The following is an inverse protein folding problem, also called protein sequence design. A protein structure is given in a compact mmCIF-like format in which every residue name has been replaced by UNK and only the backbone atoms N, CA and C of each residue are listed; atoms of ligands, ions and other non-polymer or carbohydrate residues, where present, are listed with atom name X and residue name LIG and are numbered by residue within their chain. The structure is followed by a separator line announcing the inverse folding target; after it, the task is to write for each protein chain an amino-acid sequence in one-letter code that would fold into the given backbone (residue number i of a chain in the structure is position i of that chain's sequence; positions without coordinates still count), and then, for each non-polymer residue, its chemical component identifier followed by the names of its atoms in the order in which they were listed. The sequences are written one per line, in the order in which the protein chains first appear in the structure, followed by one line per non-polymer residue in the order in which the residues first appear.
data_IF_360618298551
#
_entry.id   IF_360618298551
#
_cell.length_a   1.000
_cell.length_b   1.000
_cell.length_c   1.000
_cell.angle_alpha   90.00
_cell.angle_beta   90.00
_cell.angle_gamma   90.00
#
_symmetry.space_group_name_H-M   'P 1'
#
loop_
_entity.id
_entity.type
_entity.pdbx_description
1 polymer ?
#
# COMPACT_ATOMS: atom_id res chain seq x y z
N UNK A 1 3.46 2.45 -4.39
CA UNK A 1 2.28 2.74 -4.41
C UNK A 1 1.81 1.32 -3.21
N UNK A 2 0.95 1.67 -2.17
CA UNK A 2 0.66 0.09 -1.95
C UNK A 2 -1.37 0.46 -1.76
N UNK A 3 -1.83 -1.19 -1.68
CA UNK A 3 -3.11 -1.00 -1.58
C UNK A 3 -3.30 -2.07 -0.75
N UNK A 4 -3.95 -1.43 -0.03
CA UNK A 4 -4.74 -2.65 1.11
C UNK A 4 -6.38 -2.56 0.53
N UNK A 5 -6.00 -3.80 -0.06
CA UNK A 5 -7.54 -4.29 -0.79
C UNK A 5 -7.97 -6.06 0.01
N UNK A 6 -8.70 -6.14 1.05
CA UNK A 6 -9.54 -7.42 1.32
C UNK A 6 -10.28 -7.77 0.23
N UNK A 7 -9.87 -8.54 -0.60
CA UNK A 7 -10.97 -9.37 -1.49
C UNK A 7 -11.08 -10.87 -1.00
N UNK A 8 -12.16 -11.55 -2.26
CA UNK A 8 -12.40 -12.11 -1.78
C UNK A 8 -11.88 -12.76 -2.97
N UNK A 9 -11.40 -12.49 -4.10
CA UNK A 9 -10.55 -12.76 -5.43
C UNK A 9 -9.47 -11.81 -5.78
N UNK A 10 -8.72 -12.13 -5.97
CA UNK A 10 -7.71 -11.28 -7.32
C UNK A 10 -7.33 -12.06 -8.46
N UNK A 11 -7.12 -11.20 -9.09
CA UNK A 11 -6.48 -11.64 -10.68
C UNK A 11 -5.58 -11.06 -11.24
N UNK A 12 -4.20 -11.60 -11.64
CA UNK A 12 -2.87 -10.68 -11.27
C UNK A 12 -2.90 -11.12 -13.36
N UNK A 13 -2.95 -10.30 -13.94
CA UNK A 13 -1.94 -10.61 -15.87
C UNK A 13 -0.87 -10.11 -16.29
N UNK A 14 0.09 -11.16 -16.18
CA UNK A 14 1.15 -10.19 -16.81
C UNK A 14 1.12 -10.79 -18.42
N UNK A 15 0.91 -9.74 -18.89
CA UNK A 15 1.22 -9.28 -20.61
C UNK A 15 2.21 -10.02 -20.95
N UNK A 16 2.08 -10.76 -22.48
CA UNK A 16 2.55 -11.16 -22.97
C UNK A 16 3.96 -10.23 -23.23
N UNK A 17 5.30 -10.31 -23.35
CA UNK A 17 6.39 -9.22 -23.33
C UNK A 17 7.58 -10.19 -24.17
N UNK A 18 8.13 -9.73 -25.21
CA UNK A 18 8.78 -10.41 -26.66
C UNK A 18 10.05 -10.91 -25.65
N UNK A 19 10.41 -12.07 -26.07
CA UNK A 19 11.68 -12.92 -25.60
C UNK A 19 11.73 -13.29 -24.20
N UNK A 20 10.83 -12.58 -23.15
CA UNK A 20 10.41 -12.53 -21.72
C UNK A 20 10.11 -13.86 -21.41
N UNK A 21 8.50 -13.58 -21.93
CA UNK A 21 7.84 -14.80 -21.35
C UNK A 21 6.28 -14.40 -22.10
N UNK A 22 5.70 -15.41 -21.70
CA UNK A 22 4.29 -15.62 -22.74
C UNK A 22 3.33 -14.82 -21.70
N UNK A 23 1.71 -14.02 -22.14
CA UNK A 23 0.95 -14.15 -21.28
C UNK A 23 0.65 -15.25 -20.23
N UNK A 24 0.73 -14.89 -19.04
CA UNK A 24 0.45 -15.94 -17.42
C UNK A 24 -0.67 -14.88 -17.13
N UNK A 25 -1.54 -15.68 -16.33
CA UNK A 25 -2.33 -15.11 -15.67
C UNK A 25 -2.52 -16.34 -14.25
N UNK A 26 -2.32 -15.26 -13.32
CA UNK A 26 -2.66 -16.11 -12.32
C UNK A 26 -3.81 -15.57 -11.43
N UNK A 27 -4.56 -16.32 -10.84
CA UNK A 27 -5.87 -16.04 -10.25
C UNK A 27 -5.88 -16.72 -8.57
N UNK A 28 -6.62 -16.39 -7.64
CA UNK A 28 -6.44 -16.71 -6.59
C UNK A 28 -8.60 -16.12 -6.49
N UNK A 29 -8.42 -17.16 -5.27
CA UNK A 29 -9.67 -16.96 -4.37
C UNK A 29 -9.56 -17.28 -2.89
N UNK A 30 -10.75 -16.65 -1.95
CA UNK A 30 -10.58 -17.40 -0.62
C UNK A 30 -10.44 -18.73 -0.62
N UNK A 31 -9.77 -19.43 0.40
CA UNK A 31 -9.27 -20.83 0.37
C UNK A 31 -8.99 -21.54 -0.89
N UNK A 32 -8.36 -21.19 -1.85
CA UNK A 32 -7.51 -21.78 -2.80
C UNK A 32 -6.85 -20.29 -3.29
N UNK A 33 -5.41 -20.36 -3.25
CA UNK A 33 -4.28 -19.82 -2.78
C UNK A 33 -2.80 -20.48 -3.60
N UNK A 34 -3.34 -20.88 -4.86
CA UNK A 34 -2.37 -22.03 -5.36
C UNK A 34 -1.18 -20.90 -5.71
N UNK A 35 0.44 -22.42 -5.74
CA UNK A 35 1.38 -22.13 -6.69
C UNK A 35 1.85 -22.15 -7.76
N UNK A 36 0.65 -21.59 -8.58
CA UNK A 36 1.20 -21.63 -9.95
C UNK A 36 0.13 -21.07 -10.90
N UNK A 37 -0.12 -20.21 -12.36
CA UNK A 37 -0.15 -20.17 -13.09
C UNK A 37 -1.72 -20.76 -13.11
N UNK A 38 -3.19 -20.13 -13.82
CA UNK A 38 -4.54 -21.08 -14.46
C UNK A 38 -3.75 -22.23 -14.94
N UNK A 39 -2.95 -22.01 -15.87
CA UNK A 39 -2.50 -22.84 -16.93
C UNK A 39 -1.72 -24.06 -16.47
N UNK A 40 -1.32 -24.16 -15.26
CA UNK A 40 -0.53 -24.92 -14.25
C UNK A 40 0.35 -25.22 -14.77
N UNK A 41 1.20 -23.98 -14.84
CA UNK A 41 2.63 -23.45 -14.54
C UNK A 41 3.15 -22.88 -13.88
N UNK A 42 4.20 -22.85 -13.48
CA UNK A 42 4.84 -22.16 -12.15
C UNK A 42 6.14 -20.82 -12.90
N UNK A 43 6.00 -20.99 -14.13
CA UNK A 43 7.45 -19.92 -14.46
C UNK A 43 6.98 -19.56 -15.92
N UNK A 44 7.22 -18.32 -16.31
CA UNK A 44 7.19 -17.81 -17.64
C UNK A 44 8.57 -17.46 -18.54
N UNK A 45 8.74 -17.73 -19.33
CA UNK A 45 9.53 -17.63 -20.64
C UNK A 45 10.16 -19.37 -20.93
N UNK A 46 11.35 -19.35 -21.95
CA UNK A 46 11.95 -20.34 -22.36
C UNK A 46 13.88 -20.25 -21.38
N UNK A 47 13.90 -21.59 -21.40
CA UNK A 47 15.29 -21.91 -20.94
C UNK A 47 15.17 -21.75 -19.79
N UNK A 48 16.99 -21.68 -18.80
CA UNK A 48 17.33 -21.73 -17.67
C UNK A 48 17.32 -20.43 -17.20
N UNK A 49 17.01 -19.49 -18.05
CA UNK A 49 16.62 -18.03 -17.11
C UNK A 49 15.32 -17.76 -16.97
N UNK A 50 14.25 -18.06 -15.87
CA UNK A 50 12.83 -17.45 -15.77
C UNK A 50 12.94 -16.06 -15.50
N UNK A 51 12.00 -15.49 -16.43
CA UNK A 51 12.33 -14.34 -16.01
C UNK A 51 10.76 -13.76 -15.00
N UNK A 52 9.50 -14.82 -15.11
CA UNK A 52 8.83 -15.14 -14.23
C UNK A 52 8.74 -15.84 -13.84
N UNK A 53 8.04 -16.10 -12.07
CA UNK A 53 8.02 -17.35 -11.33
C UNK A 53 7.39 -16.83 -10.09
N UNK A 54 5.92 -18.46 -10.11
CA UNK A 54 5.58 -18.25 -8.75
C UNK A 54 6.29 -18.88 -7.65
N UNK A 55 6.44 -18.48 -6.91
CA UNK A 55 7.09 -18.98 -4.98
C UNK A 55 6.26 -19.33 -4.07
N UNK A 56 5.69 -20.19 -3.66
CA UNK A 56 5.13 -20.82 -2.56
C UNK A 56 5.91 -20.17 -0.88
N UNK A 57 5.47 -19.62 -0.06
CA UNK A 57 6.41 -19.09 0.81
C UNK A 57 5.58 -19.97 2.39
N UNK A 58 4.33 -19.87 2.38
CA UNK A 58 3.61 -20.61 2.93
C UNK A 58 2.42 -21.51 2.52
N UNK A 59 2.39 -22.69 2.48
CA UNK A 59 1.51 -23.47 1.74
C UNK A 59 -0.13 -22.98 1.83
N UNK A 60 -0.39 -22.80 0.63
CA UNK A 60 -1.82 -22.33 0.68
C UNK A 60 -2.48 -20.95 1.62
N UNK A 61 -1.12 -20.22 1.98
CA UNK A 61 -1.44 -18.96 2.47
C UNK A 61 -0.40 -17.64 2.24
N UNK A 62 0.78 -18.12 1.48
CA UNK A 62 1.35 -17.09 1.10
C UNK A 62 2.29 -17.72 -0.16
N UNK A 63 1.90 -16.54 -1.46
CA UNK A 63 2.76 -17.05 -2.69
C UNK A 63 3.58 -15.22 -3.55
N UNK A 64 4.30 -15.75 -3.64
CA UNK A 64 4.93 -14.60 -4.59
C UNK A 64 5.47 -14.72 -6.08
N UNK A 65 5.44 -13.95 -6.32
CA UNK A 65 5.23 -13.67 -8.14
C UNK A 65 6.27 -12.78 -8.12
N UNK A 66 7.54 -13.51 -9.26
CA UNK A 66 9.04 -12.43 -9.30
C UNK A 66 8.79 -12.34 -10.53
N UNK A 67 8.78 -11.10 -11.43
CA UNK A 67 8.74 -10.66 -12.83
C UNK A 67 9.63 -9.91 -12.85
N UNK A 68 11.04 -10.39 -13.21
CA UNK A 68 12.13 -9.92 -13.17
C UNK A 68 12.28 -8.96 -14.55
N UNK A 69 11.72 -9.81 -15.71
CA UNK A 69 11.57 -8.31 -16.72
C UNK A 69 11.07 -7.36 -16.60
N UNK A 70 10.53 -7.10 -15.43
CA UNK A 70 9.57 -5.73 -15.50
C UNK A 70 10.03 -4.75 -14.45
N UNK A 71 10.89 -5.64 -13.32
CA UNK A 71 11.30 -5.22 -12.11
C UNK A 71 9.93 -5.22 -10.72
N UNK A 72 9.40 -6.34 -11.51
CA UNK A 72 8.16 -6.60 -10.72
C UNK A 72 8.26 -7.32 -9.41
N UNK A 73 7.21 -7.48 -8.84
CA UNK A 73 7.40 -8.13 -7.61
C UNK A 73 5.86 -8.21 -6.84
N UNK A 74 5.40 -9.04 -6.56
CA UNK A 74 4.10 -9.22 -6.72
C UNK A 74 3.77 -10.22 -5.21
N UNK A 75 2.93 -9.72 -3.88
CA UNK A 75 2.81 -10.69 -2.64
C UNK A 75 1.16 -10.90 -2.62
N UNK A 76 0.69 -11.99 -2.85
CA UNK A 76 -0.42 -12.43 -2.23
C UNK A 76 -0.58 -13.65 -1.09
N UNK A 77 -1.25 -12.71 0.25
CA UNK A 77 -2.03 -13.92 0.81
C UNK A 77 -3.26 -14.14 1.47
N UNK A 78 -3.46 -14.97 2.20
CA UNK A 78 -4.82 -15.21 2.64
C UNK A 78 -4.87 -14.78 4.36
N UNK A 79 -5.46 -14.09 4.69
CA UNK A 79 -5.25 -13.63 6.31
C UNK A 79 -7.19 -13.86 6.74
N UNK A 80 -7.29 -14.73 7.02
CA UNK A 80 -8.73 -15.48 7.48
C UNK A 80 -9.26 -15.70 6.10
N UNK A 81 -10.33 -15.18 5.83
CA UNK A 81 -11.58 -15.27 5.03
C UNK A 81 -10.96 -13.97 3.77
N UNK A 82 -9.69 -12.80 3.96
CA UNK A 82 -9.99 -11.79 2.77
C UNK A 82 -8.28 -12.41 2.26
N UNK A 83 -8.28 -12.43 1.00
CA UNK A 83 -6.69 -12.00 0.51
C UNK A 83 -6.25 -10.65 0.40
N UNK A 84 -5.25 -10.87 0.89
CA UNK A 84 -4.52 -8.72 0.74
C UNK A 84 -3.59 -9.31 -0.69
N UNK A 85 -3.37 -8.01 -1.49
CA UNK A 85 -2.08 -7.70 -2.01
C UNK A 85 -1.07 -6.73 -2.06
N UNK A 86 -0.12 -7.20 -2.55
CA UNK A 86 1.07 -5.75 -2.44
C UNK A 86 2.21 -5.62 -3.64
N UNK A 87 2.22 -5.01 -4.12
CA UNK A 87 2.82 -4.77 -5.49
C UNK A 87 4.20 -4.09 -5.41
N UNK A 88 4.88 -4.23 -5.51
CA UNK A 88 6.32 -3.36 -6.02
C UNK A 88 6.80 -3.27 -7.45
N UNK A 89 6.26 -2.10 -8.13
CA UNK A 89 6.81 -1.98 -9.78
C UNK A 89 7.56 -0.85 -9.43
N UNK A 90 8.68 -0.47 -10.26
CA UNK A 90 9.25 0.00 -11.30
C UNK A 90 8.00 1.96 -11.59
N UNK A 91 8.62 2.69 -11.11
CA UNK A 91 7.67 4.08 -11.28
C UNK A 91 7.47 4.58 -12.66
N UNK A 92 8.60 4.27 -13.34
CA UNK A 92 8.55 4.89 -15.10
C UNK A 92 7.46 3.47 -15.99
N UNK A 93 7.34 2.01 -15.15
CA UNK A 93 6.01 1.10 -15.72
C UNK A 93 4.95 1.71 -15.02
N UNK A 94 4.93 1.76 -13.75
CA UNK A 94 3.53 1.92 -13.05
C UNK A 94 2.66 3.47 -13.68
N UNK A 95 3.29 4.18 -14.09
CA UNK A 95 3.10 5.24 -14.81
C UNK A 95 2.79 4.77 -16.38
N UNK A 96 3.35 4.31 -16.83
CA UNK A 96 3.15 3.67 -18.07
C UNK A 96 1.91 3.36 -18.83
N UNK A 97 0.95 3.77 -18.60
CA UNK A 97 -0.66 3.80 -19.05
C UNK A 97 -1.11 4.62 -20.35
N UNK A 98 -2.08 4.20 -21.01
CA UNK A 98 -2.82 4.79 -21.88
C UNK A 98 -3.75 5.53 -20.85
N UNK A 99 -4.23 6.83 -21.64
CA UNK A 99 -4.97 7.73 -21.09
C UNK A 99 -6.59 7.50 -21.16
N UNK A 100 -7.22 5.89 -22.00
CA UNK A 100 -8.01 5.13 -21.81
C UNK A 100 -8.22 4.31 -20.78
N UNK A 101 -7.45 4.61 -20.05
CA UNK A 101 -7.19 3.14 -18.31
C UNK A 101 -7.31 4.25 -17.37
N UNK A 102 -8.15 5.52 -17.24
CA UNK A 102 -8.38 6.14 -16.31
C UNK A 102 -8.49 5.83 -15.11
N UNK A 103 -9.37 4.32 -15.23
CA UNK A 103 -9.35 3.66 -13.63
C UNK A 103 -8.43 2.97 -13.01
N UNK A 104 -7.30 3.17 -12.49
CA UNK A 104 -6.33 2.60 -11.65
C UNK A 104 -6.06 3.36 -10.37
N UNK A 105 -6.54 2.65 -9.63
CA UNK A 105 -6.93 2.65 -8.06
C UNK A 105 -5.29 2.23 -7.91
N UNK A 106 -4.57 1.60 -8.13
CA UNK A 106 -3.10 1.74 -7.76
C UNK A 106 -2.29 3.01 -8.32
N UNK A 107 -2.74 3.70 -8.98
CA UNK A 107 -2.26 4.65 -9.17
C UNK A 107 -2.90 6.68 -8.68
N UNK A 108 -4.40 6.23 -8.85
CA UNK A 108 -5.22 7.50 -9.10
C UNK A 108 -5.78 7.08 -7.41
N UNK A 109 -6.05 5.89 -6.50
CA UNK A 109 -6.61 5.91 -5.40
C UNK A 109 -8.42 5.70 -5.73
N UNK A 110 -9.30 5.32 -4.88
CA UNK A 110 -10.75 5.20 -5.58
C UNK A 110 -11.51 6.49 -5.57
N UNK A 111 -12.10 6.39 -6.98
CA UNK A 111 -13.21 7.40 -7.20
C UNK A 111 -14.09 7.95 -5.88
N UNK A 112 -14.31 9.02 -6.01
CA UNK A 112 -14.96 9.62 -4.48
C UNK A 112 -15.94 9.49 -4.16
N UNK A 113 -17.23 8.79 -5.48
CA UNK A 113 -18.38 7.81 -4.88
C UNK A 113 -18.04 6.87 -3.99
N UNK A 114 -16.81 6.04 -4.20
CA UNK A 114 -16.36 4.77 -3.90
C UNK A 114 -15.44 5.13 -2.58
N UNK A 115 -15.24 6.34 -2.00
CA UNK A 115 -14.32 6.97 -1.05
C UNK A 115 -15.88 6.75 0.39
N UNK A 116 -15.19 6.11 1.38
CA UNK A 116 -15.94 5.81 2.38
C UNK A 116 -16.02 7.45 3.03
N UNK A 117 -16.73 8.56 2.75
CA UNK A 117 -16.99 9.32 3.44
C UNK A 117 -17.85 9.44 4.86
N UNK A 118 -16.68 9.70 5.96
CA UNK A 118 -17.57 9.61 7.01
C UNK A 118 -18.40 11.35 7.25
N UNK A 119 -19.71 11.27 6.80
CA UNK A 119 -20.21 12.74 6.97
C UNK A 119 -20.52 12.44 8.37
N UNK A 120 -19.88 12.36 9.22
CA UNK A 120 -20.35 12.13 10.73
C UNK A 120 -18.09 12.88 11.10
N UNK A 121 -17.59 12.88 10.66
CA UNK A 121 -16.09 13.29 11.06
C UNK A 121 -15.14 12.27 12.55
N UNK A 122 -15.83 11.00 11.36
CA UNK A 122 -15.08 9.69 12.14
C UNK A 122 -14.06 9.41 12.09
N UNK A 123 -13.76 9.58 10.79
CA UNK A 123 -12.38 10.00 10.37
C UNK A 123 -11.88 10.62 10.54
N UNK A 124 -11.83 12.37 10.84
CA UNK A 124 -11.40 13.27 11.41
C UNK A 124 -10.98 13.32 12.80
N UNK A 125 -11.60 12.08 13.59
CA UNK A 125 -11.84 11.56 15.10
C UNK A 125 -10.25 10.69 15.21
N UNK A 126 -10.73 9.92 14.44
CA UNK A 126 -9.16 8.87 13.84
C UNK A 126 -7.99 9.95 13.49
N UNK A 127 -8.26 10.89 13.29
CA UNK A 127 -7.22 11.83 12.28
C UNK A 127 -6.58 12.86 13.80
N UNK A 128 -7.57 12.96 14.68
CA UNK A 128 -7.48 13.95 15.75
C UNK A 128 -7.77 15.56 15.72
N UNK A 129 -8.60 15.33 15.15
CA UNK A 129 -9.16 16.68 14.51
C UNK A 129 -10.76 16.45 15.44
N UNK A 130 -10.61 17.22 16.63
CA UNK A 130 -11.84 17.56 17.52
C UNK A 130 -13.45 18.38 17.03
N UNK A 131 -13.92 17.44 16.49
CA UNK A 131 -15.40 18.08 16.25
C UNK A 131 -16.95 17.88 17.18
N UNK A 132 -17.71 18.67 17.44
CA UNK A 132 -18.24 18.15 18.33
C UNK A 132 -19.49 17.18 18.39
N UNK A 133 -19.77 16.60 19.53
CA UNK A 133 -20.50 15.61 19.56
C UNK A 133 -21.70 15.83 19.10
N UNK A 134 -21.96 15.15 18.45
CA UNK A 134 -23.50 14.78 17.76
C UNK A 134 -23.37 12.88 17.89
N UNK A 135 -24.83 13.00 19.31
CA UNK A 135 -25.18 11.70 19.31
C UNK A 135 -26.12 10.33 18.18
N UNK A 136 -25.43 10.51 17.06
CA UNK A 136 -26.39 9.60 16.09
C UNK A 136 -25.59 8.82 15.06
N UNK A 137 -24.59 7.59 15.76
CA UNK A 137 -24.19 6.35 14.87
C UNK A 137 -24.25 5.67 16.00
N UNK A 138 -24.66 4.57 15.58
CA UNK A 138 -24.96 3.32 16.26
C UNK A 138 -23.75 2.51 16.59
N UNK A 139 -23.22 3.18 17.85
CA UNK A 139 -21.97 2.21 18.36
C UNK A 139 -22.10 0.68 17.80
N UNK A 140 -21.41 0.28 17.17
CA UNK A 140 -20.99 -1.23 16.46
C UNK A 140 -20.62 -2.03 18.01
N UNK A 141 -21.44 -2.28 18.93
CA UNK A 141 -20.70 -3.39 20.39
C UNK A 141 -19.49 -3.49 20.73
N UNK A 142 -18.73 -3.35 19.52
CA UNK A 142 -17.72 -4.54 20.24
C UNK A 142 -16.34 -3.51 20.32
N UNK A 143 -16.24 -2.22 19.59
CA UNK A 143 -14.99 -1.87 19.88
C UNK A 143 -14.91 0.15 19.87
N UNK A 144 -14.38 0.71 21.20
CA UNK A 144 -14.12 1.89 21.21
C UNK A 144 -12.92 2.35 20.34
N UNK A 145 -12.74 3.65 19.93
CA UNK A 145 -11.73 4.26 19.36
C UNK A 145 -10.23 4.02 20.70
N UNK A 146 -10.89 4.10 21.81
CA UNK A 146 -9.72 4.21 22.36
C UNK A 146 -9.15 2.80 22.81
N UNK A 147 -9.71 1.65 22.57
CA UNK A 147 -9.66 0.06 22.46
C UNK A 147 -9.03 -0.25 21.64
N UNK A 148 -9.74 0.30 20.48
CA UNK A 148 -8.73 0.23 18.68
C UNK A 148 -7.73 0.65 18.49
N UNK A 149 -7.17 1.86 19.52
CA UNK A 149 -6.23 2.79 18.96
C UNK A 149 -5.12 1.70 19.95
N UNK A 150 -5.54 1.18 21.09
CA UNK A 150 -4.75 0.65 21.68
C UNK A 150 -4.02 -0.57 21.19
N UNK A 151 -5.21 -1.56 20.92
CA UNK A 151 -4.83 -2.91 20.34
C UNK A 151 -4.10 -2.68 18.72
N UNK A 152 -4.21 -1.83 17.90
CA UNK A 152 -3.65 -1.28 16.51
C UNK A 152 -2.09 -1.43 17.47
N UNK A 153 -1.79 -0.57 18.49
CA UNK A 153 -0.91 0.23 18.73
C UNK A 153 0.22 -1.12 18.92
N UNK A 154 -0.39 -2.04 19.82
CA UNK A 154 0.48 -3.37 19.97
C UNK A 154 1.32 -3.75 19.12
N UNK A 155 0.95 -4.13 17.68
CA UNK A 155 1.39 -4.42 17.01
C UNK A 155 2.42 -3.20 15.77
N UNK A 156 1.77 -2.20 15.58
CA UNK A 156 2.02 -1.04 14.72
C UNK A 156 2.26 -0.06 15.66
N UNK A 157 3.64 0.39 16.11
CA UNK A 157 3.50 1.25 17.19
C UNK A 157 3.78 3.05 15.94
N UNK A 158 4.28 2.81 14.81
CA UNK A 158 3.91 4.10 13.66
C UNK A 158 2.53 3.83 13.83
N UNK A 159 1.84 5.45 13.93
CA UNK A 159 0.61 6.14 13.65
C UNK A 159 0.76 6.71 12.25
N UNK A 160 0.97 5.58 11.19
CA UNK A 160 1.01 5.82 9.77
C UNK A 160 -0.06 5.02 9.38
N UNK A 161 -0.06 5.32 8.21
CA UNK A 161 -1.47 4.35 6.88
C UNK A 161 -1.60 3.36 7.66
N UNK A 162 -0.87 2.62 8.08
CA UNK A 162 -1.29 1.03 8.56
C UNK A 162 -1.98 0.91 9.51
N UNK A 163 -1.29 1.78 11.08
CA UNK A 163 -2.39 1.82 12.14
C UNK A 163 -3.31 2.54 11.72
N UNK A 164 -3.52 3.28 11.22
CA UNK A 164 -5.15 4.16 10.27
C UNK A 164 -6.10 3.05 10.19
N UNK A 165 -5.69 2.25 9.16
CA UNK A 165 -6.54 1.36 8.39
C UNK A 165 -6.53 0.23 9.78
N UNK A 166 -5.88 -0.13 10.37
CA UNK A 166 -6.39 -1.05 11.48
C UNK A 166 -7.36 -0.34 12.42
N UNK A 167 -7.10 0.82 12.94
CA UNK A 167 -8.51 1.73 13.85
C UNK A 167 -9.40 1.60 12.96
N UNK A 168 -9.41 1.62 11.52
CA UNK A 168 -10.94 1.80 10.95
C UNK A 168 -11.24 0.76 10.64
N UNK A 169 -10.84 -0.22 10.30
CA UNK A 169 -11.16 -1.71 10.31
C UNK A 169 -11.79 -2.38 11.17
N UNK A 170 -11.30 -2.15 12.55
CA UNK A 170 -11.82 -2.93 13.78
C UNK A 170 -12.94 -1.97 14.61
N UNK A 171 -13.05 -0.64 14.05
CA UNK A 171 -14.58 0.57 14.59
C UNK A 171 -15.17 -0.17 13.29
N UNK A 172 -15.52 -0.47 12.60
CA UNK A 172 -16.21 -0.48 10.82
C UNK A 172 -16.64 -2.20 11.17
N UNK A 173 -15.83 -2.81 11.28
CA UNK A 173 -16.05 -4.45 11.47
C UNK A 173 -15.89 -5.61 12.83
N UNK A 174 -15.57 -4.59 13.77
CA UNK A 174 -15.79 -5.42 15.00
C UNK A 174 -14.36 -6.85 14.81
N UNK A 175 -13.78 -6.86 13.97
CA UNK A 175 -13.24 -8.26 13.75
C UNK A 175 -11.62 -8.19 13.76
N UNK A 176 -11.44 -8.63 15.06
CA UNK A 176 -9.77 -8.66 15.26
C UNK A 176 -8.57 -9.31 14.34
N UNK A 177 -9.02 -9.96 13.57
CA UNK A 177 -8.11 -10.66 12.61
C UNK A 177 -7.99 -8.99 11.26
N UNK A 178 -8.33 -8.20 11.23
CA UNK A 178 -7.80 -7.08 10.82
C UNK A 178 -6.98 -5.98 11.29
N UNK A 179 -6.64 -5.96 12.58
CA UNK A 179 -5.09 -6.01 12.67
C UNK A 179 -4.46 -6.82 12.39
N UNK A 180 -4.48 -8.12 12.37
CA UNK A 180 -3.19 -8.86 10.95
C UNK A 180 -3.19 -8.70 10.31
N UNK A 181 -3.56 -8.14 9.34
CA UNK A 181 -4.36 -7.91 8.18
C UNK A 181 -3.08 -6.38 7.73
N UNK A 182 -3.55 -5.62 8.54
CA UNK A 182 -2.73 -4.59 8.10
C UNK A 182 -1.23 -4.39 8.76
N UNK A 183 -0.92 -5.24 9.79
CA UNK A 183 0.31 -5.84 10.24
C UNK A 183 1.27 -6.47 9.34
N UNK A 184 0.01 -7.13 8.75
CA UNK A 184 1.09 -8.34 7.62
C UNK A 184 1.40 -7.35 5.97
N UNK A 185 0.60 -6.28 5.89
CA UNK A 185 1.24 -4.88 4.83
C UNK A 185 1.80 -4.40 5.65
N UNK A 186 1.72 -3.79 6.74
CA UNK A 186 3.75 -3.47 6.93
C UNK A 186 4.72 -4.32 6.98
N UNK A 187 4.44 -5.79 7.11
CA UNK A 187 5.60 -6.51 7.03
C UNK A 187 5.79 -6.71 5.46
N UNK A 188 5.04 -6.99 4.33
CA UNK A 188 4.76 -6.59 2.80
C UNK A 188 6.18 -5.83 2.60
N UNK A 189 5.74 -4.38 3.15
CA UNK A 189 6.83 -3.50 2.09
C UNK A 189 7.69 -3.51 3.41
N UNK A 190 8.27 -3.84 4.28
CA UNK A 190 9.55 -4.31 4.59
C UNK A 190 10.13 -4.75 3.80
N UNK A 191 9.55 -6.08 3.50
CA UNK A 191 10.20 -6.69 2.07
C UNK A 191 10.48 -6.60 0.65
N UNK A 192 9.34 -5.71 0.24
CA UNK A 192 9.31 -5.32 -0.79
C UNK A 192 10.72 -4.09 -0.74
N UNK A 193 10.56 -3.18 -0.29
CA UNK A 193 11.20 -1.95 -0.21
C UNK A 193 12.64 -2.06 0.89
N UNK A 194 13.81 -1.71 0.20
CA UNK A 194 15.01 -1.59 0.62
C UNK A 194 14.98 -0.30 1.85
N UNK A 195 14.28 0.53 1.34
CA UNK A 195 14.36 1.68 2.44
C UNK A 195 14.41 2.26 3.47
N UNK A 196 13.81 1.87 4.49
CA UNK A 196 12.99 2.11 5.92
C UNK A 196 12.16 3.79 5.91
N UNK A 197 12.92 4.50 5.60
CA UNK A 197 12.02 5.33 5.28
C UNK A 197 11.20 5.62 4.23
N UNK A 198 10.89 4.67 3.51
CA UNK A 198 9.72 4.63 2.56
C UNK A 198 8.96 3.49 3.46
N UNK A 199 8.90 3.11 4.30
CA UNK A 199 7.69 2.06 4.75
C UNK A 199 6.98 2.53 5.05
N UNK A 200 6.96 3.71 5.66
CA UNK A 200 5.46 4.51 6.28
C UNK A 200 5.06 5.66 5.18
N UNK A 201 3.99 5.47 5.02
CA UNK A 201 3.39 6.17 4.19
C UNK A 201 2.60 7.62 5.07
N UNK A 202 3.04 8.97 4.86
CA UNK A 202 2.38 10.21 5.71
C UNK A 202 2.75 9.81 7.08
N UNK A 203 3.91 10.75 7.50
CA UNK A 203 3.53 10.67 9.26
C UNK A 203 2.84 11.44 9.94
N UNK A 204 2.11 10.95 10.86
CA UNK A 204 1.28 11.70 11.79
C UNK A 204 1.29 13.33 11.91
N UNK A 205 0.23 14.04 11.32
CA UNK A 205 0.62 15.40 11.41
C UNK A 205 1.00 15.84 12.71
N UNK A 206 2.45 16.56 13.12
CA UNK A 206 3.02 16.21 14.22
C UNK A 206 4.55 17.66 13.84
N UNK A 207 3.85 18.15 13.49
CA UNK A 207 4.19 20.35 13.76
C UNK A 207 5.96 20.37 12.86
N UNK A 208 6.04 21.40 12.19
CA UNK A 208 6.94 21.58 11.20
C UNK A 208 6.69 22.86 10.11
N UNK A 209 5.87 23.83 10.61
CA UNK A 209 5.97 25.16 9.76
C UNK A 209 6.95 25.48 9.58
N UNK A 210 8.21 25.82 8.46
CA UNK A 210 9.08 26.95 8.76
C UNK A 210 8.41 28.40 8.64
N UNK A 211 8.22 28.47 10.08
CA UNK A 211 7.84 30.64 9.83
C UNK A 211 9.12 30.88 9.44
N UNK A 212 8.47 31.15 7.84
CA UNK A 212 9.83 32.28 7.40
C UNK A 212 9.18 33.10 7.64
N UNK A 213 9.78 33.91 8.34
CA UNK A 213 9.58 35.34 9.26
C UNK A 213 9.54 36.31 8.09
N UNK A 214 8.79 37.52 8.12
CA UNK A 214 8.59 37.88 7.19
C UNK A 214 9.66 39.14 6.79
N UNK A 215 10.39 39.94 5.95
CA UNK A 215 10.77 41.40 5.83
C UNK A 215 11.77 41.82 7.11
N UNK A 216 13.43 41.63 6.46
CA UNK A 216 14.33 42.82 6.41
C UNK A 216 14.78 43.61 4.91
N UNK A 217 14.40 44.47 4.34
CA UNK A 217 15.00 44.78 3.03
C UNK A 217 16.27 45.80 3.23
N UNK A 218 16.72 46.38 2.36
CA UNK A 218 17.80 46.91 1.76
C UNK A 218 19.53 46.42 1.71
N UNK A 219 19.75 46.60 0.70
CA UNK A 219 20.82 47.59 0.10
C UNK A 219 22.05 46.48 -0.19
N UNK A 220 22.75 46.94 -1.82
CA UNK A 220 23.71 46.76 -2.60
C UNK A 220 25.27 46.54 -1.95
N UNK A 221 25.90 46.23 -2.72
CA UNK A 221 27.08 45.88 -2.86
C UNK A 221 27.90 44.65 -3.74
N UNK A 222 27.91 45.61 -4.92
CA UNK A 222 28.80 44.44 -6.21
C UNK A 222 30.24 44.02 -5.10
N UNK A 223 30.32 42.68 -5.92
CA UNK A 223 32.06 42.09 -5.81
C UNK A 223 31.98 40.91 -6.70
N UNK A 224 32.78 40.97 -7.70
CA UNK A 224 33.31 40.16 -8.97
C UNK A 224 34.07 39.17 -7.71
N UNK A 225 33.91 37.95 -8.49
CA UNK A 225 35.00 36.98 -8.37
C UNK A 225 34.97 35.67 -8.93
N UNK A 226 35.37 35.12 -10.00
CA UNK A 226 35.21 34.19 -10.67
C UNK A 226 36.33 33.44 -9.63
N UNK A 227 35.91 32.08 -9.79
CA UNK A 227 37.20 30.75 -10.09
C UNK A 227 36.83 29.63 -10.00
N UNK A 228 36.93 28.53 -10.78
CA UNK A 228 37.18 27.09 -11.08
C UNK A 228 37.89 26.36 -9.81
N UNK A 229 37.09 25.16 -9.53
CA UNK A 229 37.93 23.87 -10.11
C UNK A 229 36.88 22.81 -9.94
N UNK A 230 36.88 21.81 -9.92
CA UNK A 230 36.24 20.32 -9.39
C UNK A 230 37.88 19.64 -9.89
N UNK A 231 38.02 18.94 -8.97
CA UNK A 231 38.56 17.45 -8.81
C UNK A 231 37.67 16.32 -8.62
#
# INVERSE_FOLDING_TARGET
MKWLENSSQITIIFKAHRECTDQKVYQAVTDDLPAAFVDGSTSGGDGDTKSLRIVERESGRYVEMHARYIGTTVFVRQLGRYLTLAVRMPEDLAMSYEESQDLQLCVNGCPLSERIDDGQGQVSAILGHSLPHTPSAQAWPGYTLETANAQCHEKMPVKDIYFQSCVFDLLTTGDANFTAAAHSALEDVAALHPRKERWHIFPSSGRGTPRGDSHLSVSLGLACSILIVFL
#
